data_IF_583967487088
#
_entry.id   IF_583967487088
#
_cell.length_a   1.000
_cell.length_b   1.000
_cell.length_c   1.000
_cell.angle_alpha   90.00
_cell.angle_beta   90.00
_cell.angle_gamma   90.00
#
_symmetry.space_group_name_H-M   'P 1'
#
loop_
_entity.id
_entity.type
_entity.pdbx_description
1 polymer ?
#
# COMPACT_ATOMS: atom_id res chain seq x y z
N UNK A 1 -2.04 21.61 -8.67
CA UNK A 1 -1.78 20.33 -7.80
C UNK A 1 -0.95 19.42 -8.42
N UNK A 2 0.11 18.97 -8.65
CA UNK A 2 1.04 18.50 -9.55
C UNK A 2 1.98 17.92 -8.67
N UNK A 3 2.86 18.40 -7.72
CA UNK A 3 4.14 18.32 -6.97
C UNK A 3 3.89 16.69 -6.33
N UNK A 4 2.95 16.09 -5.89
CA UNK A 4 3.36 14.85 -4.95
C UNK A 4 2.92 13.81 -5.74
N UNK A 5 2.72 13.39 -6.66
CA UNK A 5 3.19 12.29 -7.92
C UNK A 5 4.66 12.48 -7.88
N UNK A 6 5.03 13.37 -8.54
CA UNK A 6 6.43 13.38 -9.02
C UNK A 6 7.36 13.59 -7.67
N UNK A 7 7.19 13.71 -6.44
CA UNK A 7 7.65 13.63 -5.47
C UNK A 7 7.40 12.25 -4.87
N UNK A 8 6.36 11.34 -4.94
CA UNK A 8 6.69 9.95 -4.91
C UNK A 8 7.18 9.20 -6.01
N UNK A 9 7.18 9.66 -7.13
CA UNK A 9 7.75 8.53 -8.28
C UNK A 9 9.38 9.15 -8.27
N UNK A 10 10.29 10.17 -7.61
CA UNK A 10 11.54 10.55 -7.07
C UNK A 10 11.83 9.66 -5.83
N UNK A 11 11.18 9.75 -5.34
CA UNK A 11 11.36 9.36 -3.28
C UNK A 11 11.51 7.28 -3.19
N UNK A 12 10.77 7.04 -3.97
CA UNK A 12 10.89 5.47 -3.97
C UNK A 12 11.83 4.44 -4.33
N UNK A 13 12.43 3.96 -3.47
CA UNK A 13 13.31 3.00 -4.32
C UNK A 13 12.53 1.90 -5.22
N UNK A 14 13.31 1.18 -6.33
CA UNK A 14 12.29 0.44 -7.38
C UNK A 14 12.19 -0.06 -7.01
N UNK A 15 12.20 -0.98 -5.77
CA UNK A 15 11.33 -2.12 -4.96
C UNK A 15 10.34 -1.90 -3.86
N UNK A 16 10.12 -0.68 -3.16
CA UNK A 16 9.22 0.31 -2.83
C UNK A 16 8.22 0.46 -4.17
N UNK A 17 8.84 1.10 -5.12
CA UNK A 17 7.73 1.31 -6.44
C UNK A 17 6.91 0.04 -6.86
N UNK A 18 8.07 -1.20 -7.06
CA UNK A 18 7.46 -2.27 -7.37
C UNK A 18 5.85 -2.83 -6.59
N UNK A 19 6.74 -2.77 -5.20
CA UNK A 19 5.41 -2.94 -3.85
C UNK A 19 4.66 -2.35 -3.89
N UNK A 20 4.62 -0.69 -4.28
CA UNK A 20 3.25 -0.20 -4.25
C UNK A 20 2.57 -0.22 -5.30
N UNK A 21 3.06 -0.41 -6.66
CA UNK A 21 2.26 -1.29 -7.71
C UNK A 21 1.39 -2.24 -8.00
N UNK A 22 2.08 -3.19 -7.06
CA UNK A 22 1.28 -4.45 -6.98
C UNK A 22 0.33 -4.07 -5.84
N UNK A 23 0.43 -3.46 -4.72
CA UNK A 23 -0.90 -3.32 -4.16
C UNK A 23 -1.83 -2.10 -4.90
N UNK A 24 -1.59 -1.56 -5.66
CA UNK A 24 -2.41 -0.63 -6.43
C UNK A 24 -3.03 -1.87 -7.42
N UNK A 25 -2.13 -2.55 -8.31
CA UNK A 25 -2.99 -3.53 -9.17
C UNK A 25 -4.09 -4.37 -8.41
N UNK A 26 -3.68 -4.67 -7.23
CA UNK A 26 -4.72 -5.91 -6.74
C UNK A 26 -6.56 -5.36 -6.51
N UNK A 27 -5.51 -4.26 -5.96
CA UNK A 27 -6.56 -3.13 -4.51
C UNK A 27 -7.31 -3.10 -6.53
N UNK A 28 -7.23 -2.33 -7.39
CA UNK A 28 -7.82 -2.02 -8.65
C UNK A 28 -8.71 -3.23 -9.14
N UNK A 29 -8.30 -4.67 -9.43
CA UNK A 29 -8.79 -5.76 -9.83
C UNK A 29 -9.86 -6.25 -8.80
N UNK A 30 -9.83 -5.52 -7.65
CA UNK A 30 -10.36 -5.97 -6.53
C UNK A 30 -11.59 -4.88 -6.40
N UNK A 31 -11.66 -3.91 -7.11
CA UNK A 31 -12.13 -2.68 -6.93
C UNK A 31 -12.67 -2.16 -5.96
N UNK A 32 -11.51 -2.14 -5.22
CA UNK A 32 -10.84 -1.32 -3.68
C UNK A 32 -10.36 0.20 -4.17
N UNK A 33 -11.14 1.22 -3.59
CA UNK A 33 -9.90 2.37 -3.75
C UNK A 33 -8.91 2.70 -2.48
N UNK A 34 -7.47 2.55 -2.92
CA UNK A 34 -6.11 2.25 -2.21
C UNK A 34 -5.56 3.97 -2.08
N UNK A 35 -5.57 4.16 -0.76
CA UNK A 35 -5.02 5.05 -0.50
C UNK A 35 -3.54 5.16 0.63
N UNK A 36 -2.24 5.68 -0.25
CA UNK A 36 -1.14 5.99 1.02
C UNK A 36 -1.69 7.05 2.01
N UNK A 37 -1.39 6.47 3.27
CA UNK A 37 -1.47 6.78 4.29
C UNK A 37 -0.55 6.88 5.67
N UNK A 38 -0.63 6.89 7.02
CA UNK A 38 0.45 6.76 7.94
C UNK A 38 1.58 7.46 7.64
N UNK A 39 3.05 7.01 8.26
CA UNK A 39 4.23 7.64 8.33
C UNK A 39 4.50 7.75 7.12
N UNK A 40 4.55 7.08 6.15
CA UNK A 40 4.96 7.37 4.87
C UNK A 40 4.28 8.27 3.85
N UNK A 41 3.47 9.18 3.92
CA UNK A 41 2.63 10.26 3.89
C UNK A 41 3.31 11.34 4.06
N UNK A 42 4.38 11.50 5.84
CA UNK A 42 4.83 12.50 6.41
C UNK A 42 6.87 12.04 6.01
N UNK A 43 7.15 11.27 5.57
CA UNK A 43 8.05 10.90 5.19
C UNK A 43 8.40 11.42 3.81
N UNK A 44 7.50 11.04 2.75
CA UNK A 44 7.38 11.40 1.40
C UNK A 44 7.19 12.95 1.50
N UNK A 45 6.53 13.70 2.23
CA UNK A 45 6.77 15.42 2.38
C UNK A 45 7.43 15.89 3.01
N UNK A 46 7.93 15.22 3.97
CA UNK A 46 9.25 15.98 5.10
C UNK A 46 10.93 15.75 4.41
N UNK A 47 10.84 14.67 3.98
CA UNK A 47 12.08 14.59 3.41
C UNK A 47 12.36 13.47 4.01
N UNK A 48 11.94 12.42 4.83
CA UNK A 48 12.94 11.48 5.40
C UNK A 48 13.19 10.07 4.84
N UNK A 49 13.78 9.42 4.92
CA UNK A 49 14.03 8.13 4.90
C UNK A 49 12.49 7.32 4.80
N UNK A 50 11.70 6.93 3.83
CA UNK A 50 10.66 6.17 3.44
C UNK A 50 11.32 4.57 4.28
N UNK A 51 10.38 4.03 5.17
CA UNK A 51 10.88 2.43 5.72
C UNK A 51 9.51 1.75 5.48
N UNK A 52 8.99 2.31 5.20
CA UNK A 52 7.44 1.09 5.21
C UNK A 52 6.76 2.19 4.07
N UNK A 53 5.52 1.64 3.28
CA UNK A 53 4.67 1.84 2.79
C UNK A 53 2.76 1.23 3.48
N UNK A 54 2.57 2.39 4.25
CA UNK A 54 1.13 2.19 4.97
C UNK A 54 -0.08 2.71 3.98
N UNK A 55 -0.39 1.62 3.57
CA UNK A 55 -2.16 1.83 2.75
C UNK A 55 -3.31 1.43 3.54
N UNK A 56 -4.55 2.14 3.35
CA UNK A 56 -5.56 2.32 3.60
C UNK A 56 -6.56 1.35 2.62
N UNK A 57 -8.28 1.03 2.66
CA UNK A 57 -8.55 0.73 1.91
C UNK A 57 -10.27 0.82 2.05
N UNK A 58 -10.47 0.94 0.73
CA UNK A 58 -11.87 1.01 1.08
C UNK A 58 -12.58 -0.13 0.62
N UNK A 59 -13.06 -0.98 1.12
CA UNK A 59 -13.82 -2.04 0.82
C UNK A 59 -13.43 -3.11 1.87
N UNK A 60 -13.22 -4.73 1.38
CA UNK A 60 -13.48 -5.70 2.27
C UNK A 60 -11.82 -6.19 2.53
N UNK A 61 -10.82 -5.66 3.68
CA UNK A 61 -9.50 -6.09 3.75
C UNK A 61 -8.95 -7.50 3.16
N UNK A 62 -9.70 -8.56 4.06
CA UNK A 62 -9.60 -10.07 4.00
C UNK A 62 -9.18 -10.09 2.62
N UNK A 63 -10.28 -9.79 1.58
CA UNK A 63 -10.07 -9.68 -0.05
C UNK A 63 -8.99 -9.73 -0.34
N UNK A 64 -8.30 -8.20 0.01
CA UNK A 64 -7.26 -7.71 -0.77
C UNK A 64 -5.94 -8.56 -0.05
N UNK A 65 -6.04 -9.57 1.07
CA UNK A 65 -5.24 -10.13 1.63
C UNK A 65 -4.97 -11.29 0.47
N UNK A 66 -5.78 -11.96 0.89
CA UNK A 66 -6.20 -13.39 -0.10
C UNK A 66 -5.49 -13.22 -1.34
N UNK A 67 -5.76 -11.98 -2.31
CA UNK A 67 -5.29 -11.51 -3.42
C UNK A 67 -3.97 -11.11 -3.58
N UNK A 68 -3.34 -10.49 -2.57
CA UNK A 68 -1.95 -10.63 -2.13
C UNK A 68 -1.21 -11.55 -2.27
N UNK A 69 -1.70 -12.61 -1.12
CA UNK A 69 -1.00 -13.65 -0.96
C UNK A 69 -0.73 -14.37 -2.19
N UNK A 70 -1.93 -14.72 -3.18
CA UNK A 70 -2.06 -15.12 -4.29
C UNK A 70 -0.98 -13.98 -5.53
N UNK A 71 -0.67 -13.43 -5.40
CA UNK A 71 0.39 -12.70 -6.21
C UNK A 71 1.85 -12.68 -5.20
N UNK A 72 2.07 -13.34 -4.38
CA UNK A 72 2.97 -13.76 -3.77
C UNK A 72 3.57 -12.87 -2.84
N UNK A 73 2.56 -12.10 -1.82
CA UNK A 73 2.89 -11.66 -0.86
C UNK A 73 2.79 -12.61 0.57
N UNK A 74 3.79 -12.66 1.20
CA UNK A 74 3.85 -13.09 2.79
C UNK A 74 3.44 -11.79 3.72
N UNK A 75 2.17 -12.86 4.28
CA UNK A 75 1.36 -12.19 5.84
C UNK A 75 2.18 -12.66 6.28
N UNK A 76 2.60 -11.22 7.50
CA UNK A 76 3.83 -11.39 8.59
C UNK A 76 3.22 -11.48 9.87
N UNK A 77 2.18 -10.88 9.74
CA UNK A 77 1.02 -10.36 10.72
C UNK A 77 -0.14 -10.40 10.30
N UNK A 78 -1.71 -10.96 11.01
CA UNK A 78 -2.75 -10.20 10.29
C UNK A 78 -3.65 -10.03 11.94
N UNK A 79 -4.71 -9.17 11.95
CA UNK A 79 -5.61 -8.69 12.81
C UNK A 79 -6.65 -10.10 13.50
N UNK A 80 -6.70 -10.94 13.72
CA UNK A 80 -7.54 -11.56 13.85
C UNK A 80 -8.72 -11.80 14.02
N UNK A 81 -8.92 -10.77 14.76
CA UNK A 81 -10.59 -10.48 15.02
C UNK A 81 -11.13 -9.84 13.76
N UNK A 82 -10.14 -9.45 12.62
CA UNK A 82 -10.96 -8.97 11.27
C UNK A 82 -11.39 -10.00 10.68
N UNK A 83 -10.76 -11.59 11.11
CA UNK A 83 -11.20 -12.59 10.15
C UNK A 83 -12.21 -13.65 10.97
N UNK A 84 -12.80 -12.65 11.68
CA UNK A 84 -14.62 -13.39 12.15
C UNK A 84 -15.65 -12.39 12.05
N UNK A 85 -15.28 -11.52 11.33
CA UNK A 85 -16.66 -10.76 10.40
C UNK A 85 -17.06 -10.95 9.01
#
# INVERSE_FOLDING_TARGET
>A
MADYIYTMEIRLTPDQQKGANLVQEVARNAGMNLYLTGGAVRDIISGFPIRDLDFTVQGNPLKLQKELEKAGAVIAAADDDLKTL
#
